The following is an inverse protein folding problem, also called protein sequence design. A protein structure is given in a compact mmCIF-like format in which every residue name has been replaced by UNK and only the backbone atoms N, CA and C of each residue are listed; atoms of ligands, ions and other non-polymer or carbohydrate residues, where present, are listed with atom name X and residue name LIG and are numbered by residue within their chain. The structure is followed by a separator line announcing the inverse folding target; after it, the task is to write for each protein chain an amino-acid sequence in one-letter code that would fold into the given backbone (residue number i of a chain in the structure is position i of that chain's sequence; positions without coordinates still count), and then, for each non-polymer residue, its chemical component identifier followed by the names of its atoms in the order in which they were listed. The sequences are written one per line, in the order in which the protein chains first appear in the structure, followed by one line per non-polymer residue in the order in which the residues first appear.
data_IF_315399630699
#
_entry.id   IF_315399630699
#
_cell.length_a   1.000
_cell.length_b   1.000
_cell.length_c   1.000
_cell.angle_alpha   90.00
_cell.angle_beta   90.00
_cell.angle_gamma   90.00
#
_symmetry.space_group_name_H-M   'P 1'
#
loop_
_entity.id
_entity.type
_entity.pdbx_description
1 polymer ?
#
# COMPACT_ATOMS: atom_id res chain seq x y z
N UNK A 1 -3.58 14.57 16.39
CA UNK A 1 -2.69 14.20 15.14
C UNK A 1 -2.35 12.60 15.25
N UNK A 2 -3.38 11.92 14.21
CA UNK A 2 -3.11 9.92 14.73
C UNK A 2 -2.51 9.31 13.40
N UNK A 3 -1.89 7.94 14.04
CA UNK A 3 -1.61 7.50 12.99
C UNK A 3 -2.44 5.77 13.16
N UNK A 4 -1.94 4.69 12.00
CA UNK A 4 -2.51 3.73 11.72
C UNK A 4 -1.36 2.98 10.62
N UNK A 5 -1.44 2.00 11.39
CA UNK A 5 -1.19 0.81 10.23
C UNK A 5 -1.36 -0.51 10.26
N UNK A 6 -2.03 -0.65 9.28
CA UNK A 6 -2.96 -2.22 8.91
C UNK A 6 -1.90 -2.95 7.95
N UNK A 7 -1.99 -3.76 9.01
CA UNK A 7 -1.49 -5.56 8.17
C UNK A 7 -2.01 -6.39 7.82
N UNK A 8 -1.97 -6.43 6.14
CA UNK A 8 -2.70 -7.57 5.57
C UNK A 8 -2.19 -8.92 5.41
N UNK A 9 -2.82 -9.81 5.58
CA UNK A 9 -2.16 -11.37 5.56
C UNK A 9 -1.28 -11.66 3.86
N UNK A 10 -0.25 -12.11 4.19
CA UNK A 10 0.06 -12.54 3.37
C UNK A 10 0.73 -13.79 2.91
N UNK A 11 1.61 -14.27 1.92
CA UNK A 11 2.40 -15.43 1.71
C UNK A 11 3.69 -15.19 2.23
N UNK A 12 3.93 -16.50 3.48
CA UNK A 12 5.62 -16.43 3.38
C UNK A 12 5.94 -15.58 4.42
N UNK A 13 7.13 -14.92 3.79
CA UNK A 13 7.77 -13.65 4.54
C UNK A 13 7.42 -12.40 3.68
N UNK A 14 6.43 -12.24 3.15
CA UNK A 14 6.14 -10.97 2.00
C UNK A 14 5.44 -9.64 2.93
N UNK A 15 4.86 -9.31 2.88
CA UNK A 15 4.72 -7.70 3.27
C UNK A 15 3.90 -6.95 2.43
N UNK A 16 2.59 -6.39 3.44
CA UNK A 16 1.58 -5.53 2.48
C UNK A 16 0.80 -4.60 3.92
N UNK A 17 1.40 -3.84 3.77
CA UNK A 17 1.06 -2.91 4.47
C UNK A 17 0.42 -1.64 4.05
N UNK A 18 -0.75 -0.93 4.77
CA UNK A 18 -1.24 0.71 4.53
C UNK A 18 -0.75 1.42 6.11
N UNK A 19 -0.13 2.21 5.57
CA UNK A 19 0.09 3.56 6.75
C UNK A 19 -0.60 4.88 6.37
N UNK A 20 -1.51 5.35 7.48
CA UNK A 20 -2.03 6.28 7.41
C UNK A 20 -1.79 7.37 8.48
N UNK A 21 -1.37 8.56 8.11
CA UNK A 21 -1.09 9.45 9.52
C UNK A 21 -1.72 10.82 9.13
N UNK A 22 -1.60 11.95 10.42
CA UNK A 22 -1.71 13.36 9.96
C UNK A 22 -3.97 13.68 11.03
N UNK A 23 -4.17 14.62 10.13
CA UNK A 23 -5.12 15.17 11.37
C UNK A 23 -6.47 14.96 10.23
N UNK A 24 -8.17 14.98 10.75
CA UNK A 24 -9.01 14.94 10.12
C UNK A 24 -9.00 16.16 8.88
N UNK A 25 -9.28 15.59 7.60
CA UNK A 25 -9.56 16.24 6.44
C UNK A 25 -8.08 16.31 5.61
N UNK A 26 -6.97 15.67 6.50
CA UNK A 26 -5.46 16.22 5.83
C UNK A 26 -4.64 14.97 6.43
N UNK A 27 -5.10 13.99 6.02
CA UNK A 27 -4.49 12.49 6.30
C UNK A 27 -3.14 12.43 5.15
N UNK A 28 -2.50 11.55 5.23
CA UNK A 28 -1.18 10.82 4.70
C UNK A 28 -1.44 9.34 4.30
N UNK A 29 -0.97 9.07 3.19
CA UNK A 29 -1.37 7.40 2.98
C UNK A 29 0.02 6.89 2.26
N UNK A 30 0.33 5.93 2.88
CA UNK A 30 1.39 4.86 2.42
C UNK A 30 1.41 3.69 2.16
N UNK A 31 1.74 3.06 1.30
CA UNK A 31 1.59 1.53 1.02
C UNK A 31 3.26 1.45 1.00
N UNK A 32 3.13 0.27 2.06
CA UNK A 32 4.68 -0.66 1.63
C UNK A 32 4.56 -1.78 1.64
N UNK A 33 5.01 -2.31 0.54
CA UNK A 33 4.58 -3.66 0.18
C UNK A 33 2.65 -3.73 -0.36
N UNK A 34 3.34 -4.74 -1.55
CA UNK A 34 1.60 -5.03 -2.03
C UNK A 34 1.44 -6.61 -1.06
N UNK A 35 2.13 -7.41 -1.25
CA UNK A 35 2.07 -8.87 -1.09
C UNK A 35 2.14 -9.60 -2.22
N UNK A 36 1.32 -10.09 -2.55
CA UNK A 36 0.61 -11.33 -3.75
C UNK A 36 -0.49 -10.32 -4.42
N UNK A 37 -1.38 -10.50 -5.80
CA UNK A 37 -2.02 -10.09 -5.77
C UNK A 37 -3.04 -10.29 -5.47
N UNK A 38 -3.43 -11.11 -4.34
CA UNK A 38 -4.80 -11.04 -3.54
C UNK A 38 -4.70 -10.59 -2.06
N UNK A 39 -3.29 -10.10 -1.72
CA UNK A 39 -3.20 -8.96 -0.79
C UNK A 39 -3.26 -7.80 -1.06
N UNK A 40 -2.54 -7.05 -2.20
CA UNK A 40 -3.08 -6.15 -3.27
C UNK A 40 -4.30 -5.96 -3.06
N UNK A 41 -5.23 -6.81 -3.81
CA UNK A 41 -6.48 -6.64 -4.02
C UNK A 41 -7.16 -6.16 -2.63
N UNK A 42 -7.16 -6.96 -1.51
CA UNK A 42 -7.49 -6.55 -0.39
C UNK A 42 -6.98 -5.01 0.46
N UNK A 43 -5.57 -4.99 0.03
CA UNK A 43 -5.17 -3.36 0.74
C UNK A 43 -5.96 -2.34 -0.31
N UNK A 44 -5.93 -2.40 -1.64
CA UNK A 44 -6.88 -1.33 -2.85
C UNK A 44 -8.41 -1.11 -1.53
N UNK A 45 -8.98 -2.41 -1.75
CA UNK A 45 -10.10 -2.23 -0.94
C UNK A 45 -10.21 -1.64 0.17
N UNK A 46 -9.60 -1.70 0.93
CA UNK A 46 -9.08 -1.26 2.79
C UNK A 46 -9.12 0.45 2.15
N UNK A 47 -8.16 0.89 1.32
CA UNK A 47 -8.10 2.15 1.17
C UNK A 47 -8.92 2.61 0.49
N UNK A 48 -9.86 2.14 -0.18
CA UNK A 48 -11.63 2.84 -0.57
C UNK A 48 -13.17 2.67 -0.08
N UNK A 49 -12.17 1.60 1.21
CA UNK A 49 -13.59 1.42 2.11
C UNK A 49 -13.22 2.15 2.93
N UNK A 50 -12.43 2.26 4.11
CA UNK A 50 -11.55 2.54 5.30
C UNK A 50 -10.91 3.73 5.31
N UNK A 51 -10.25 4.62 4.01
CA UNK A 51 -9.49 5.62 4.08
C UNK A 51 -10.26 6.49 3.42
N UNK A 52 -11.49 6.08 2.34
CA UNK A 52 -12.57 6.86 1.51
C UNK A 52 -11.65 7.79 0.52
N UNK A 53 -10.45 7.48 0.12
CA UNK A 53 -10.07 7.72 -1.42
C UNK A 53 -9.43 6.94 -2.46
N UNK A 54 -9.30 7.25 -3.22
CA UNK A 54 -8.39 6.66 -4.18
C UNK A 54 -6.91 7.08 -4.61
N UNK A 55 -6.40 7.93 -3.81
CA UNK A 55 -4.94 8.49 -3.58
C UNK A 55 -4.26 7.98 -2.50
N UNK A 56 -3.05 7.33 -3.01
CA UNK A 56 -2.19 7.26 -2.06
C UNK A 56 -0.39 8.26 -2.41
N UNK A 57 -0.56 8.67 -1.41
CA UNK A 57 0.90 9.64 -1.41
C UNK A 57 2.15 9.61 -1.57
N UNK A 58 2.45 8.26 -0.98
CA UNK A 58 3.36 7.23 -1.29
C UNK A 58 3.37 5.31 -1.51
N UNK A 59 4.12 4.96 -2.10
CA UNK A 59 4.27 3.38 -2.60
C UNK A 59 5.85 3.09 -2.42
N UNK A 60 5.96 2.34 -1.33
CA UNK A 60 7.43 1.86 -1.14
C UNK A 60 7.42 -0.08 -1.73
N UNK A 61 8.25 -0.23 -2.44
CA UNK A 61 8.98 -1.39 -2.98
C UNK A 61 10.29 -1.79 -2.46
N UNK A 62 9.98 -2.49 -1.22
CA UNK A 62 11.18 -2.98 -0.18
C UNK A 62 12.22 -3.67 -0.86
N UNK A 63 12.01 -4.71 -2.07
CA UNK A 63 12.52 -5.65 -2.63
C UNK A 63 11.52 -6.42 -3.53
N UNK A 64 12.22 -6.92 -4.63
CA UNK A 64 11.46 -7.16 -5.88
C UNK A 64 10.46 -8.70 -5.75
N UNK A 65 11.19 -9.52 -4.40
CA UNK A 65 10.45 -10.47 -4.76
C UNK A 65 8.92 -10.74 -4.34
N UNK A 66 8.06 -12.00 -5.39
CA UNK A 66 7.08 -11.62 -5.75
C UNK A 66 6.01 -11.59 -4.37
N UNK A 67 6.30 -12.43 -3.28
CA UNK A 67 5.76 -11.99 -2.23
C UNK A 67 5.42 -10.65 -1.62
N UNK A 68 6.08 -9.85 -1.72
CA UNK A 68 6.31 -8.32 -1.34
C UNK A 68 5.73 -7.50 -2.33
N UNK A 69 6.27 -7.99 -4.19
CA UNK A 69 5.92 -6.90 -5.06
C UNK A 69 5.10 -6.86 -5.98
N UNK A 70 4.35 -8.37 -5.90
CA UNK A 70 3.62 -8.63 -6.82
C UNK A 70 2.14 -8.03 -6.82
N UNK A 71 2.04 -7.43 -5.65
CA UNK A 71 0.64 -6.89 -5.40
C UNK A 71 0.74 -5.23 -5.65
N UNK A 72 1.85 -4.78 -5.78
CA UNK A 72 1.72 -3.55 -6.45
C UNK A 72 1.47 -3.10 -7.11
N UNK A 73 1.66 -4.16 -8.50
CA UNK A 73 1.01 -3.76 -9.71
C UNK A 73 -0.18 -3.40 -9.67
N UNK A 74 -1.52 -4.15 -9.07
CA UNK A 74 -2.60 -4.09 -8.45
C UNK A 74 -2.79 -2.71 -7.79
N UNK A 75 -1.95 -2.02 -7.16
CA UNK A 75 -1.75 -1.05 -6.27
C UNK A 75 -1.61 0.38 -7.36
N UNK A 76 -0.93 0.17 -8.51
CA UNK A 76 -0.31 1.13 -9.39
C UNK A 76 -1.58 0.58 -10.86
N UNK A 77 -2.12 -0.13 -10.45
CA UNK A 77 -3.17 -0.18 -11.78
C UNK A 77 -4.65 0.82 -11.03
N UNK A 78 -4.65 0.33 -10.09
CA UNK A 78 -6.11 0.85 -9.08
C UNK A 78 -6.62 2.24 -8.57
N UNK A 79 -5.02 2.71 -8.43
CA UNK A 79 -5.18 3.52 -6.83
C UNK A 79 -4.32 5.09 -8.01
N UNK A 80 -4.55 6.08 -7.70
CA UNK A 80 -3.94 7.29 -7.90
C UNK A 80 -2.45 7.49 -7.38
N UNK A 81 -1.68 7.31 -7.57
CA UNK A 81 0.03 6.98 -6.92
C UNK A 81 0.67 8.23 -7.14
N UNK A 82 1.16 8.70 -5.64
CA UNK A 82 2.00 9.97 -6.06
C UNK A 82 3.32 10.00 -5.82
N UNK A 83 3.87 8.92 -5.63
CA UNK A 83 5.60 8.74 -5.42
C UNK A 83 5.45 7.10 -5.59
N UNK A 84 6.43 6.33 -6.00
CA UNK A 84 6.83 4.96 -6.03
C UNK A 84 8.78 5.44 -5.60
N UNK A 85 8.60 5.08 -4.54
CA UNK A 85 9.77 4.69 -4.23
C UNK A 85 10.30 3.50 -4.62
N UNK A 86 11.27 2.54 -5.36
CA UNK A 86 11.96 1.63 -5.69
C UNK A 86 13.33 1.48 -5.63
N UNK A 87 14.42 0.43 -5.29
CA UNK A 87 15.75 0.16 -5.62
C UNK A 87 16.02 0.29 -7.36
N UNK A 88 16.87 1.21 -7.27
CA UNK A 88 17.21 1.13 -8.63
C UNK A 88 17.66 -0.25 -9.17
N UNK A 89 17.89 -0.75 -10.22
CA UNK A 89 17.94 -2.25 -10.67
C UNK A 89 19.57 -1.76 -11.36
#
# INVERSE_FOLDING_TARGET
MGYEVDFFPVLADGAAIAVRWGAPGNYRLLVYDGGTAASGRRLVAHIEEHCLTSHVDYVVSSNPARQHSEGLGVVLEKLNVGELWMHRP
#
